data_IF_506201011837
#
_entry.id   IF_506201011837
#
_cell.length_a   1.000
_cell.length_b   1.000
_cell.length_c   1.000
_cell.angle_alpha   90.00
_cell.angle_beta   90.00
_cell.angle_gamma   90.00
#
_symmetry.space_group_name_H-M   'P 1'
#
loop_
_entity.id
_entity.type
_entity.pdbx_description
1 polymer ?
#
# COMPACT_ATOMS: atom_id res chain seq x y z
N UNK A 1 14.87 -6.64 -0.56
CA UNK A 1 14.05 -7.98 0.10
C UNK A 1 13.07 -7.03 1.19
N UNK A 2 11.74 -7.52 1.13
CA UNK A 2 10.66 -7.24 1.29
C UNK A 2 10.98 -7.57 3.27
N UNK A 3 10.50 -6.59 4.35
CA UNK A 3 10.42 -6.89 5.44
C UNK A 3 9.31 -6.45 5.95
N UNK A 4 9.02 -5.63 6.16
CA UNK A 4 8.38 -4.25 6.33
C UNK A 4 6.85 -4.01 5.65
N UNK A 5 5.94 -3.97 6.12
CA UNK A 5 5.03 -4.38 5.22
C UNK A 5 3.64 -2.92 6.16
N UNK A 6 3.39 -1.77 5.63
CA UNK A 6 2.32 -1.23 6.04
C UNK A 6 0.91 -0.93 5.10
N UNK A 7 0.05 -1.04 6.01
CA UNK A 7 -1.48 -1.41 5.80
C UNK A 7 -2.19 -0.13 6.11
N UNK A 8 -2.61 0.77 5.27
CA UNK A 8 -3.31 1.63 5.62
C UNK A 8 -4.94 1.76 5.12
N UNK A 9 -5.57 1.31 5.79
CA UNK A 9 -7.48 1.46 5.64
C UNK A 9 -7.90 1.37 6.96
N UNK A 10 -9.08 2.36 6.79
CA UNK A 10 -9.95 2.93 7.76
C UNK A 10 -10.61 1.58 8.15
N UNK A 11 -10.93 0.29 7.84
CA UNK A 11 -11.45 -0.96 8.50
C UNK A 11 -10.36 -1.84 8.58
N UNK A 12 -10.65 -2.02 10.13
CA UNK A 12 -9.72 -3.35 10.96
C UNK A 12 -9.86 -4.49 10.26
N UNK A 13 -10.95 -4.76 9.61
CA UNK A 13 -11.64 -6.24 8.86
C UNK A 13 -10.58 -6.27 7.63
N UNK A 14 -10.83 -5.07 6.62
CA UNK A 14 -9.91 -5.02 5.72
C UNK A 14 -8.25 -5.04 5.91
N UNK A 15 -7.84 -4.60 7.12
CA UNK A 15 -6.78 -4.75 7.21
C UNK A 15 -6.31 -6.41 7.44
N UNK A 16 -7.35 -6.94 8.44
CA UNK A 16 -7.19 -8.57 8.88
C UNK A 16 -7.29 -9.11 7.48
N UNK A 17 -8.30 -8.80 6.80
CA UNK A 17 -8.19 -9.80 5.57
C UNK A 17 -6.80 -9.57 4.73
N UNK A 18 -6.72 -7.96 4.54
CA UNK A 18 -4.87 -8.31 3.37
C UNK A 18 -4.11 -8.75 4.32
N UNK A 19 -3.95 -9.36 5.42
CA UNK A 19 -2.91 -9.48 5.97
C UNK A 19 -3.48 -10.93 5.87
N UNK A 20 -4.22 -11.56 5.76
CA UNK A 20 -4.70 -13.24 5.96
C UNK A 20 -4.45 -13.95 4.19
N UNK A 21 -3.81 -12.52 3.19
CA UNK A 21 -4.16 -13.15 1.97
C UNK A 21 -2.21 -13.14 1.38
N UNK A 22 -1.57 -12.34 2.97
CA UNK A 22 0.37 -12.28 2.90
C UNK A 22 0.53 -13.30 2.84
N UNK A 23 1.57 -14.48 2.45
CA UNK A 23 2.32 -15.36 2.62
C UNK A 23 2.85 -14.95 4.43
N UNK A 24 2.63 -16.55 5.33
CA UNK A 24 3.06 -16.42 6.62
C UNK A 24 4.52 -16.79 6.64
N UNK A 25 5.16 -17.23 5.97
CA UNK A 25 6.33 -17.73 6.32
C UNK A 25 7.38 -17.20 5.12
N UNK A 26 7.03 -16.05 5.42
CA UNK A 26 8.17 -14.87 4.44
C UNK A 26 8.58 -13.81 5.64
N UNK A 27 8.14 -14.17 6.77
CA UNK A 27 9.13 -13.62 8.30
C UNK A 27 8.58 -11.97 8.09
N UNK A 28 7.45 -11.67 7.48
CA UNK A 28 6.87 -10.08 7.46
C UNK A 28 6.80 -9.41 8.70
N UNK A 29 7.11 -8.15 8.87
CA UNK A 29 6.94 -7.53 9.99
C UNK A 29 5.54 -6.69 9.62
N UNK A 30 4.21 -6.32 10.21
CA UNK A 30 3.06 -5.88 10.13
C UNK A 30 2.63 -4.66 10.78
N UNK A 31 2.33 -3.43 9.90
CA UNK A 31 2.26 -2.18 10.91
C UNK A 31 1.24 -1.69 10.18
N UNK A 32 0.13 -0.94 10.84
CA UNK A 32 -1.07 -0.88 10.57
C UNK A 32 -1.42 0.55 11.00
N UNK A 33 -2.10 1.57 9.89
CA UNK A 33 -2.91 2.93 10.05
C UNK A 33 -4.46 2.79 9.89
N UNK A 34 -4.92 3.60 10.22
CA UNK A 34 -6.42 3.62 10.21
C UNK A 34 -6.84 4.28 9.28
N UNK A 35 -6.15 5.65 9.40
CA UNK A 35 -6.57 6.68 8.02
C UNK A 35 -5.11 7.13 7.74
N UNK A 36 -5.37 8.20 6.46
CA UNK A 36 -3.84 8.70 5.61
C UNK A 36 -2.85 9.58 6.71
N UNK A 37 -3.77 10.10 7.04
CA UNK A 37 -2.59 11.10 8.45
C UNK A 37 -1.54 10.47 9.06
N UNK A 38 -2.42 8.93 9.63
CA UNK A 38 -1.85 8.17 10.42
C UNK A 38 -0.98 7.40 9.93
N UNK A 39 -0.99 7.14 8.43
CA UNK A 39 -0.40 6.65 7.46
C UNK A 39 1.12 6.87 6.95
N UNK A 40 0.83 8.71 6.60
CA UNK A 40 1.94 9.00 6.39
C UNK A 40 3.01 9.10 7.84
N UNK A 41 2.25 9.44 8.42
CA UNK A 41 3.05 9.47 10.01
C UNK A 41 3.85 7.89 10.51
N UNK A 42 3.52 6.82 10.13
CA UNK A 42 3.75 5.31 10.25
C UNK A 42 4.73 5.25 9.03
N UNK A 43 4.87 5.76 8.15
CA UNK A 43 5.84 6.02 6.68
C UNK A 43 6.79 6.00 7.66
N UNK A 44 7.09 7.63 7.98
CA UNK A 44 8.43 8.38 8.46
C UNK A 44 8.98 7.80 9.51
N UNK A 45 8.34 6.83 10.22
CA UNK A 45 8.82 6.13 11.27
C UNK A 45 9.32 4.81 11.18
N UNK A 46 8.59 3.88 10.75
CA UNK A 46 9.39 2.33 10.01
C UNK A 46 9.84 2.33 8.72
N UNK A 47 9.85 3.57 7.76
CA UNK A 47 10.25 3.72 6.48
C UNK A 47 9.78 2.17 5.80
N UNK A 48 8.72 1.18 5.58
CA UNK A 48 8.16 0.37 5.30
C UNK A 48 9.18 -0.01 4.12
N UNK A 49 9.02 -1.34 3.58
CA UNK A 49 9.29 -1.68 2.38
C UNK A 49 7.91 -1.69 1.21
N UNK A 50 7.03 -1.96 1.81
CA UNK A 50 5.63 -1.82 1.02
C UNK A 50 4.55 -1.42 1.69
N UNK A 51 3.74 -0.51 1.05
CA UNK A 51 2.93 0.58 1.88
C UNK A 51 1.56 -0.15 0.41
N UNK A 52 0.48 -0.74 1.35
CA UNK A 52 -0.56 -1.08 0.62
C UNK A 52 -1.63 -0.05 1.54
N UNK A 53 -2.60 0.93 0.28
CA UNK A 53 -3.33 1.94 0.40
C UNK A 53 -4.36 2.12 0.37
N UNK A 54 -5.71 2.14 1.00
CA UNK A 54 -6.78 2.33 0.43
C UNK A 54 -7.40 4.11 -0.02
N UNK A 55 -8.24 4.45 -0.31
CA UNK A 55 -8.16 5.60 -1.05
C UNK A 55 -9.57 6.56 -0.41
N UNK A 56 -9.94 5.68 -0.02
CA UNK A 56 -11.26 6.65 0.93
C UNK A 56 -11.16 5.99 2.39
N UNK A 57 -10.82 7.56 3.06
CA UNK A 57 -10.80 7.49 4.56
C UNK A 57 -10.85 8.36 4.93
N UNK A 58 -11.22 8.20 6.32
CA UNK A 58 -10.95 9.85 7.47
C UNK A 58 -10.43 11.06 7.52
N UNK A 59 -10.52 11.76 7.39
CA UNK A 59 -9.23 12.72 8.13
C UNK A 59 -8.38 12.89 7.06
N UNK A 60 -7.36 11.84 6.26
CA UNK A 60 -6.82 12.61 5.12
C UNK A 60 -7.10 11.03 3.91
N UNK A 61 -7.87 11.33 3.22
CA UNK A 61 -7.45 10.37 2.07
C UNK A 61 -6.35 9.85 1.39
N UNK A 62 -6.67 8.23 0.70
CA UNK A 62 -5.42 7.84 0.22
C UNK A 62 -4.61 8.94 -0.53
N UNK A 63 -5.44 9.71 -1.76
CA UNK A 63 -4.76 10.47 -2.52
C UNK A 63 -3.83 11.37 -1.76
N UNK A 64 -4.18 12.39 -0.95
CA UNK A 64 -3.24 12.78 -0.11
C UNK A 64 -1.90 12.19 0.63
N UNK A 65 -2.68 10.77 1.10
CA UNK A 65 -1.38 10.24 1.62
C UNK A 65 -0.44 9.51 0.76
N UNK A 66 -0.27 9.54 -0.76
CA UNK A 66 0.71 8.89 -1.44
C UNK A 66 1.14 10.45 -1.93
N UNK A 67 0.66 11.15 -1.82
CA UNK A 67 1.56 12.50 -2.50
C UNK A 67 2.48 12.74 -1.35
N UNK A 68 2.07 12.68 -0.42
CA UNK A 68 2.64 13.15 0.79
C UNK A 68 3.54 12.15 1.12
N UNK A 69 3.72 10.96 1.33
CA UNK A 69 4.54 9.88 0.89
C UNK A 69 5.33 9.69 -0.13
N UNK A 70 5.22 9.85 -1.06
CA UNK A 70 6.04 10.37 -2.34
C UNK A 70 6.96 11.68 -2.38
N UNK A 71 6.16 13.00 -1.69
CA UNK A 71 6.80 13.43 -1.34
C UNK A 71 8.21 13.76 -0.19
N UNK A 72 8.18 12.80 0.45
CA UNK A 72 8.90 12.47 1.43
C UNK A 72 9.93 11.74 0.86
N UNK A 73 10.09 10.31 0.52
CA UNK A 73 10.49 9.23 -0.22
C UNK A 73 9.93 8.88 -1.45
N UNK A 74 10.88 9.59 -2.95
CA UNK A 74 10.35 9.04 -4.30
C UNK A 74 10.57 7.52 -4.33
N UNK A 75 11.31 6.81 -3.67
CA UNK A 75 11.20 5.47 -3.95
C UNK A 75 10.13 4.49 -3.38
N UNK A 76 9.33 4.91 -2.73
CA UNK A 76 8.14 4.68 -1.79
C UNK A 76 7.34 3.31 -2.62
N UNK A 77 7.33 2.33 -2.56
CA UNK A 77 6.39 1.11 -2.95
C UNK A 77 4.98 1.22 -2.65
N UNK A 78 4.25 1.60 -2.99
CA UNK A 78 2.84 1.84 -2.48
C UNK A 78 2.03 1.18 -3.68
N UNK A 79 0.96 -0.08 -3.12
CA UNK A 79 0.01 -0.58 -3.73
C UNK A 79 -1.51 -0.17 -3.10
N UNK A 80 -1.59 0.63 -4.47
CA UNK A 80 -3.16 1.27 -4.17
C UNK A 80 -4.23 -0.16 -3.95
N UNK A 81 -5.07 -0.21 -2.79
CA UNK A 81 -6.21 -1.17 -3.00
C UNK A 81 -7.32 -0.45 -2.54
N UNK A 82 -8.26 -0.57 -3.98
CA UNK A 82 -9.39 0.50 -3.85
C UNK A 82 -10.29 -0.76 -4.56
N UNK A 83 -11.88 0.15 -4.16
CA UNK A 83 -13.23 -0.56 -4.94
C UNK A 83 -13.27 -0.06 -6.45
N UNK A 84 -12.39 1.48 -6.24
CA UNK A 84 -13.03 1.75 -7.46
C UNK A 84 -12.05 2.16 -8.28
N UNK A 85 -12.39 1.24 -9.59
CA UNK A 85 -11.30 0.89 -10.47
C UNK A 85 -11.62 1.97 -12.08
N UNK A 86 -12.15 3.08 -11.59
CA UNK A 86 -12.50 3.64 -12.84
C UNK A 86 -11.30 4.63 -13.37
N UNK A 87 -10.68 4.55 -14.85
CA UNK A 87 -9.91 5.30 -15.37
C UNK A 87 -9.06 6.21 -14.51
N UNK A 88 -9.61 6.98 -14.56
CA UNK A 88 -9.91 8.61 -13.88
C UNK A 88 -9.13 8.41 -12.41
N UNK A 89 -9.51 7.68 -11.87
CA UNK A 89 -9.07 7.30 -10.00
C UNK A 89 -7.43 6.72 -10.53
N UNK A 90 -7.75 5.44 -11.52
CA UNK A 90 -6.43 4.89 -11.61
C UNK A 90 -5.51 5.72 -11.91
N UNK A 91 -5.45 6.39 -12.71
CA UNK A 91 -4.83 7.22 -13.49
C UNK A 91 -4.14 8.50 -12.68
N UNK A 92 -5.18 8.92 -11.69
CA UNK A 92 -4.75 9.60 -10.55
C UNK A 92 -3.53 9.41 -9.61
N UNK A 93 -3.81 8.05 -9.37
CA UNK A 93 -2.39 7.40 -8.50
C UNK A 93 -1.44 7.40 -8.70
N UNK A 94 -1.57 6.58 -10.03
CA UNK A 94 -0.26 6.19 -11.00
C UNK A 94 0.11 7.66 -10.78
N UNK A 95 -0.59 8.79 -11.49
CA UNK A 95 0.47 10.35 -11.63
C UNK A 95 0.95 10.49 -10.49
N UNK A 96 0.42 10.13 -9.18
CA UNK A 96 0.89 10.46 -8.30
C UNK A 96 2.44 9.70 -7.40
N UNK A 97 2.49 8.78 -8.08
CA UNK A 97 3.51 7.59 -7.54
C UNK A 97 3.32 6.65 -7.46
N UNK A 98 1.95 5.75 -7.21
CA UNK A 98 1.79 4.50 -6.83
C UNK A 98 2.68 3.86 -7.81
N UNK A 99 2.80 2.51 -7.30
CA UNK A 99 3.29 1.17 -8.10
C UNK A 99 2.49 0.76 -8.83
N UNK A 100 1.13 0.32 -8.33
CA UNK A 100 0.11 -0.80 -9.10
C UNK A 100 -0.90 -0.37 -8.14
N UNK A 101 -2.33 -0.51 -8.75
CA UNK A 101 -3.29 -0.85 -8.47
C UNK A 101 -4.05 -2.13 -8.26
N UNK A 102 -4.80 -2.58 -7.25
CA UNK A 102 -5.50 -3.97 -6.93
C UNK A 102 -7.05 -3.38 -6.64
N UNK A 103 -7.58 -4.32 -7.32
CA UNK A 103 -9.24 -4.08 -7.06
C UNK A 103 -9.94 -5.08 -6.01
N UNK A 104 -10.80 -4.43 -4.69
CA UNK A 104 -11.72 -5.05 -3.79
C UNK A 104 -12.45 -5.67 -4.66
N UNK A 105 -12.84 -7.07 -4.04
CA UNK A 105 -12.17 -7.70 -2.83
C UNK A 105 -11.19 -8.24 -3.12
N UNK A 106 -10.11 -8.67 -2.36
CA UNK A 106 -8.62 -8.81 -2.16
C UNK A 106 -8.48 -10.17 -2.83
N UNK A 107 -8.12 -10.79 -3.00
CA UNK A 107 -7.80 -12.17 -4.01
C UNK A 107 -6.09 -12.47 -3.29
N UNK A 108 -5.72 -13.83 -2.67
CA UNK A 108 -4.96 -14.21 -2.73
C UNK A 108 -3.87 -14.01 -3.85
N UNK A 109 -4.11 -14.30 -4.73
CA UNK A 109 -3.36 -14.28 -6.31
C UNK A 109 -2.81 -13.12 -6.45
N UNK A 110 -4.10 -12.54 -6.20
CA UNK A 110 -3.43 -11.14 -6.72
C UNK A 110 -2.53 -10.33 -5.60
N UNK A 111 -2.34 -10.32 -4.24
CA UNK A 111 -1.30 -10.05 -3.80
C UNK A 111 -0.33 -10.45 -3.62
N UNK A 112 -0.08 -11.99 -3.81
CA UNK A 112 0.78 -12.23 -3.86
C UNK A 112 1.41 -12.03 -5.40
N UNK A 113 1.23 -11.72 -6.62
CA UNK A 113 1.44 -11.70 -7.79
C UNK A 113 2.02 -9.97 -7.87
N UNK A 114 1.04 -9.12 -7.05
CA UNK A 114 1.75 -8.02 -7.06
C UNK A 114 3.20 -8.07 -6.43
N UNK A 115 3.34 -8.41 -4.73
CA UNK A 115 4.40 -9.06 -3.92
C UNK A 115 5.61 -9.29 -4.98
N UNK A 116 5.08 -10.04 -5.66
CA UNK A 116 5.99 -10.37 -6.88
C UNK A 116 6.83 -9.56 -7.56
N UNK A 117 5.93 -8.46 -8.02
CA UNK A 117 5.77 -7.54 -9.10
C UNK A 117 6.79 -6.64 -7.97
N UNK A 118 6.98 -6.28 -7.15
CA UNK A 118 7.12 -5.24 -6.78
C UNK A 118 8.60 -5.10 -5.90
N UNK A 119 8.85 -6.87 -5.59
CA UNK A 119 10.14 -7.42 -5.22
C UNK A 119 10.94 -7.40 -6.64
N UNK A 120 11.07 -7.17 -7.76
CA UNK A 120 11.21 -7.06 -8.43
C UNK A 120 12.23 -5.74 -9.03
N UNK A 121 11.08 -4.61 -9.02
CA UNK A 121 11.24 -3.40 -9.37
C UNK A 121 12.15 -3.00 -7.81
N UNK A 122 12.16 -3.36 -6.52
CA UNK A 122 12.71 -3.35 -5.43
C UNK A 122 14.42 -3.72 -5.49
N UNK A 123 14.65 -4.76 -6.29
CA UNK A 123 16.13 -5.29 -6.29
C UNK A 123 16.43 -4.70 -7.38
N UNK A 124 15.83 -4.23 -8.52
CA UNK A 124 16.21 -3.35 -9.67
C UNK A 124 17.16 -2.11 -9.21
N UNK A 125 16.43 -1.44 -7.85
CA UNK A 125 16.42 0.25 -7.66
C UNK A 125 17.71 0.24 -6.59
N UNK A 126 18.26 -1.30 -6.28
CA UNK A 126 19.48 -1.49 -5.43
C UNK A 126 20.55 -2.33 -6.07
#
# INVERSE_FOLDING_TARGET
>A
MIKKILIVDDSPIARKMLKSCLPKDEGYEFYEAGDGKEGVEKYKEIKPDVTFMDLTMPVMTGYEAIEEIINYDKNAVIIVVTADVQMKAIKMVMELGASMVLRKPLKREDIQSALLKVRDTIQKAH
#
